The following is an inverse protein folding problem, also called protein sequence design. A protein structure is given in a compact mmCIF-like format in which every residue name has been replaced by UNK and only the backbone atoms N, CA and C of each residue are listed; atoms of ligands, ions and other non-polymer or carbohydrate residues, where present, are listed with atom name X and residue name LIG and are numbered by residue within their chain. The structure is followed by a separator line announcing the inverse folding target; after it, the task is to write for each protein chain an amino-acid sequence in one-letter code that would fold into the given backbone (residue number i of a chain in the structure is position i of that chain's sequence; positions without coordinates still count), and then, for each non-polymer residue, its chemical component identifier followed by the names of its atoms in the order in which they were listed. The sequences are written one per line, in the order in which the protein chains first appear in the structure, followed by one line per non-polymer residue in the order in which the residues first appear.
data_IF_370199626629
#
_entry.id   IF_370199626629
#
_cell.length_a   1.000
_cell.length_b   1.000
_cell.length_c   1.000
_cell.angle_alpha   90.00
_cell.angle_beta   90.00
_cell.angle_gamma   90.00
#
_symmetry.space_group_name_H-M   'P 1'
#
loop_
_entity.id
_entity.type
_entity.pdbx_description
1 polymer ?
#
# COMPACT_ATOMS: atom_id res chain seq x y z
N UNK A 1 37.57 -27.99 -22.07
CA UNK A 1 38.23 -26.99 -20.75
C UNK A 1 38.01 -26.05 -21.40
N UNK A 2 37.92 -24.60 -20.58
CA UNK A 2 36.74 -23.45 -21.14
C UNK A 2 35.20 -23.95 -20.40
N UNK A 3 34.91 -23.90 -19.30
CA UNK A 3 34.73 -22.36 -18.03
C UNK A 3 33.51 -22.00 -18.57
N UNK A 4 32.80 -22.62 -17.68
CA UNK A 4 30.88 -21.93 -16.98
C UNK A 4 31.29 -21.08 -16.25
N UNK A 5 31.25 -20.00 -16.52
CA UNK A 5 31.28 -18.79 -15.32
C UNK A 5 29.70 -18.54 -15.62
N UNK A 6 29.52 -19.20 -14.16
CA UNK A 6 27.89 -18.81 -13.68
C UNK A 6 28.36 -18.04 -12.79
N UNK A 7 27.34 -16.72 -13.10
CA UNK A 7 27.30 -15.25 -12.35
C UNK A 7 25.84 -14.80 -12.26
N UNK A 8 25.33 -14.48 -11.50
CA UNK A 8 24.37 -14.73 -9.98
C UNK A 8 23.16 -13.20 -11.61
N UNK A 9 22.52 -14.41 -12.24
CA UNK A 9 21.15 -12.98 -13.36
C UNK A 9 19.74 -13.02 -13.28
N UNK A 10 19.76 -13.33 -12.21
CA UNK A 10 17.77 -13.80 -11.72
C UNK A 10 17.72 -12.30 -13.03
N UNK A 11 17.50 -12.18 -14.21
CA UNK A 11 16.94 -10.91 -14.43
C UNK A 11 15.68 -11.11 -14.81
N UNK A 12 15.22 -10.37 -13.40
CA UNK A 12 13.50 -10.46 -13.21
C UNK A 12 13.30 -9.63 -14.67
N UNK A 13 12.36 -9.78 -15.68
CA UNK A 13 11.68 -9.06 -16.51
C UNK A 13 11.13 -7.65 -15.88
N UNK A 14 10.47 -6.71 -16.59
CA UNK A 14 11.11 -5.68 -15.90
C UNK A 14 9.77 -5.75 -15.31
N UNK A 15 9.36 -4.89 -14.90
CA UNK A 15 7.63 -5.10 -14.25
C UNK A 15 6.72 -4.69 -14.82
N UNK A 16 7.18 -4.05 -15.83
CA UNK A 16 6.09 -3.74 -17.21
C UNK A 16 6.19 -5.11 -18.04
N UNK A 17 7.05 -6.02 -17.77
CA UNK A 17 7.02 -6.73 -19.11
C UNK A 17 5.96 -8.21 -17.98
N UNK A 18 6.43 -7.53 -16.68
CA UNK A 18 5.56 -8.78 -16.50
C UNK A 18 3.97 -8.66 -15.88
N UNK A 19 3.74 -6.92 -15.90
CA UNK A 19 2.45 -6.90 -15.86
C UNK A 19 1.56 -6.92 -17.37
N UNK A 20 2.52 -6.94 -18.75
CA UNK A 20 1.95 -6.81 -19.83
C UNK A 20 1.45 -8.75 -20.00
N UNK A 21 2.54 -9.38 -19.67
CA UNK A 21 2.48 -10.88 -19.32
C UNK A 21 0.96 -11.39 -18.90
N UNK A 22 0.77 -10.99 -17.59
CA UNK A 22 -0.38 -11.45 -16.39
C UNK A 22 -1.80 -10.62 -17.57
N UNK A 23 -1.78 -9.32 -17.94
CA UNK A 23 -2.81 -8.89 -18.75
C UNK A 23 -3.22 -9.60 -20.37
N UNK A 24 -1.99 -10.01 -21.03
CA UNK A 24 -2.05 -10.71 -21.82
C UNK A 24 -2.98 -12.30 -21.86
N UNK A 25 -2.37 -12.59 -20.22
CA UNK A 25 -3.35 -13.90 -20.15
C UNK A 25 -4.80 -13.58 -19.67
N UNK A 26 -4.98 -12.79 -18.91
CA UNK A 26 -6.93 -12.20 -19.30
C UNK A 26 -6.64 -12.13 -20.16
N UNK A 27 -6.06 -11.64 -21.18
CA UNK A 27 -7.12 -11.25 -22.84
C UNK A 27 -7.09 -12.56 -23.37
N UNK A 28 -6.78 -13.26 -23.24
CA UNK A 28 -5.99 -15.00 -23.77
C UNK A 28 -7.39 -15.90 -23.23
N UNK A 29 -7.89 -15.55 -21.74
CA UNK A 29 -8.87 -16.36 -21.05
C UNK A 29 -10.09 -15.55 -21.59
N UNK A 30 -10.33 -14.13 -21.65
CA UNK A 30 -11.67 -13.33 -21.61
C UNK A 30 -12.18 -12.85 -23.13
N UNK A 31 -11.36 -12.68 -23.77
CA UNK A 31 -10.57 -11.93 -25.58
C UNK A 31 -10.51 -10.36 -24.70
N UNK A 32 -10.45 -9.92 -25.72
CA UNK A 32 -9.69 -8.00 -25.37
C UNK A 32 -10.86 -7.23 -25.37
N UNK A 33 -11.63 -7.55 -25.78
CA UNK A 33 -13.08 -6.54 -25.44
C UNK A 33 -13.56 -6.79 -24.00
N UNK A 34 -13.52 -8.14 -23.72
CA UNK A 34 -14.31 -7.94 -22.30
C UNK A 34 -13.20 -7.64 -21.24
N UNK A 35 -11.92 -7.89 -21.42
CA UNK A 35 -10.25 -6.95 -20.78
C UNK A 35 -10.30 -5.90 -20.81
N UNK A 36 -11.11 -5.20 -21.91
CA UNK A 36 -11.55 -3.44 -21.55
C UNK A 36 -12.42 -3.38 -20.68
N UNK A 37 -13.51 -4.06 -20.88
CA UNK A 37 -14.43 -3.69 -20.11
C UNK A 37 -14.28 -3.93 -18.75
N UNK A 38 -13.57 -5.23 -18.37
CA UNK A 38 -12.65 -5.76 -16.65
C UNK A 38 -11.94 -4.75 -16.43
N UNK A 39 -11.05 -3.82 -17.05
CA UNK A 39 -10.13 -2.99 -16.86
C UNK A 39 -10.68 -1.67 -16.31
N UNK A 40 -11.44 -1.14 -17.35
CA UNK A 40 -12.80 0.06 -17.31
C UNK A 40 -12.87 0.00 -16.01
N UNK A 41 -14.51 -1.39 -15.77
CA UNK A 41 -14.41 -1.62 -14.19
C UNK A 41 -13.58 -1.38 -13.36
N UNK A 42 -12.05 -1.78 -13.24
CA UNK A 42 -11.46 -1.39 -12.17
C UNK A 42 -11.58 0.11 -12.12
N UNK A 43 -11.05 0.65 -12.66
CA UNK A 43 -10.97 2.34 -13.29
C UNK A 43 -12.16 2.58 -12.82
N UNK A 44 -13.30 2.24 -13.23
CA UNK A 44 -14.21 2.89 -12.96
C UNK A 44 -15.27 2.48 -11.43
N UNK A 45 -14.51 1.40 -10.61
CA UNK A 45 -14.79 0.98 -8.95
C UNK A 45 -13.93 1.36 -8.63
N UNK A 46 -13.42 1.69 -9.08
CA UNK A 46 -11.43 2.44 -8.52
C UNK A 46 -12.08 3.76 -7.78
N UNK A 47 -13.29 4.20 -8.11
CA UNK A 47 -14.13 4.67 -7.21
C UNK A 47 -14.51 3.86 -6.39
N UNK A 48 -13.56 4.02 -5.19
CA UNK A 48 -13.59 3.35 -3.76
C UNK A 48 -14.89 3.18 -2.88
N UNK A 49 -15.68 3.44 -3.22
CA UNK A 49 -16.83 3.33 -2.88
C UNK A 49 -17.50 1.90 -2.09
N UNK A 50 -16.86 0.47 -2.39
CA UNK A 50 -16.61 -0.27 -1.28
C UNK A 50 -15.90 -0.19 0.00
N UNK A 51 -14.42 0.09 -0.49
CA UNK A 51 -13.56 0.62 0.20
C UNK A 51 -13.90 1.87 1.43
N UNK A 52 -14.78 2.89 1.10
CA UNK A 52 -15.88 3.77 1.71
C UNK A 52 -16.34 3.44 2.72
N UNK A 53 -17.37 2.25 2.08
CA UNK A 53 -18.05 1.09 3.26
C UNK A 53 -17.47 0.70 4.62
N UNK A 54 -16.75 -0.15 4.06
CA UNK A 54 -15.87 -0.41 4.74
C UNK A 54 -14.40 -0.05 5.33
N UNK A 55 -14.51 1.57 5.10
CA UNK A 55 -13.31 1.78 5.74
C UNK A 55 -13.00 1.35 7.31
N UNK A 56 -13.99 1.40 8.08
CA UNK A 56 -13.36 0.97 9.64
C UNK A 56 -12.84 -0.35 9.47
N UNK A 57 -13.25 -1.05 8.57
CA UNK A 57 -13.01 -2.54 8.38
C UNK A 57 -10.95 -2.54 8.11
N UNK A 58 -11.03 -1.65 7.31
CA UNK A 58 -9.89 -1.25 6.71
C UNK A 58 -8.99 -0.31 7.75
N UNK A 59 -9.40 0.24 8.51
CA UNK A 59 -8.94 0.58 9.44
C UNK A 59 -7.97 0.26 10.79
N UNK A 60 -9.45 -1.06 10.98
CA UNK A 60 -8.87 -1.98 11.69
C UNK A 60 -7.41 -3.23 11.12
N UNK A 61 -7.78 -3.19 9.96
CA UNK A 61 -6.68 -4.64 9.47
C UNK A 61 -5.36 -3.28 8.99
N UNK A 62 -5.08 -1.70 8.95
CA UNK A 62 -4.37 -1.45 8.62
C UNK A 62 -3.46 -0.85 10.20
N UNK A 63 -3.85 -0.96 10.92
CA UNK A 63 -3.44 -0.60 12.42
C UNK A 63 -3.00 -2.45 13.05
N UNK A 64 -3.79 -3.28 12.81
CA UNK A 64 -3.42 -4.89 13.04
C UNK A 64 -2.11 -4.92 12.36
N UNK A 65 -2.06 -5.02 11.53
CA UNK A 65 -1.17 -5.00 10.34
C UNK A 65 0.26 -4.55 10.89
N UNK A 66 -0.12 -3.30 11.21
CA UNK A 66 1.27 -2.14 11.42
C UNK A 66 1.60 -2.40 12.73
N UNK A 67 1.21 -2.80 13.98
CA UNK A 67 1.63 -3.24 14.86
C UNK A 67 2.42 -4.64 14.64
N UNK A 68 1.99 -5.05 14.01
CA UNK A 68 2.56 -6.77 13.82
C UNK A 68 3.75 -6.49 13.09
N UNK A 69 3.41 -5.69 12.07
CA UNK A 69 5.10 -5.79 11.07
C UNK A 69 6.14 -4.80 11.85
N UNK A 70 5.96 -3.90 12.46
CA UNK A 70 6.50 -2.56 12.96
C UNK A 70 6.83 -3.33 14.48
N UNK A 71 6.41 -4.40 14.89
CA UNK A 71 6.86 -5.34 16.05
C UNK A 71 6.46 -4.36 17.80
N UNK A 72 5.35 -3.48 17.30
CA UNK A 72 4.67 -2.96 18.76
C UNK A 72 3.35 -3.52 19.73
N UNK A 73 3.75 -2.82 20.59
CA UNK A 73 2.47 -2.97 21.48
C UNK A 73 1.37 -2.06 20.85
N UNK A 74 0.29 -2.66 21.30
CA UNK A 74 -1.22 -2.34 20.61
C UNK A 74 -1.51 -1.31 21.80
N UNK A 75 -1.17 -1.38 23.54
CA UNK A 75 -1.83 -0.63 24.05
C UNK A 75 -1.18 0.65 23.91
N UNK A 76 0.21 1.08 23.12
CA UNK A 76 0.79 1.91 22.85
C UNK A 76 0.67 2.62 21.82
N UNK A 77 -0.14 2.04 21.05
CA UNK A 77 -0.15 2.74 19.44
C UNK A 77 -0.57 3.54 18.98
N UNK A 78 -1.17 4.44 19.48
CA UNK A 78 -2.00 5.59 19.56
C UNK A 78 -0.99 6.98 20.35
N UNK A 79 -0.30 6.15 21.66
CA UNK A 79 0.08 7.52 22.21
C UNK A 79 1.21 7.56 22.59
N UNK A 80 2.59 6.43 22.16
CA UNK A 80 3.66 6.37 21.98
C UNK A 80 4.39 7.01 21.13
N UNK A 81 5.18 7.80 21.37
CA UNK A 81 5.80 9.08 20.59
C UNK A 81 7.23 8.74 20.06
N UNK A 82 7.86 7.54 20.22
CA UNK A 82 9.26 7.09 19.27
C UNK A 82 8.66 6.82 17.97
N UNK A 83 10.04 6.76 17.09
CA UNK A 83 10.23 7.09 15.78
C UNK A 83 8.96 5.47 15.02
N UNK A 84 9.28 4.95 15.64
CA UNK A 84 8.78 3.41 15.20
C UNK A 84 6.99 3.57 15.66
N UNK A 85 6.80 3.74 16.38
CA UNK A 85 5.05 3.96 16.53
C UNK A 85 4.48 5.69 15.32
N UNK A 86 5.50 6.46 15.54
CA UNK A 86 5.02 7.66 14.63
C UNK A 86 4.74 7.38 13.18
N UNK A 87 5.98 6.41 12.50
CA UNK A 87 6.12 5.67 11.67
C UNK A 87 4.84 4.93 10.95
N UNK A 88 4.80 3.95 11.60
CA UNK A 88 3.52 2.90 11.68
C UNK A 88 2.40 3.62 11.63
N UNK A 89 2.23 4.67 12.33
CA UNK A 89 0.65 5.29 12.34
C UNK A 89 0.71 6.09 10.83
N UNK A 90 1.40 6.89 10.50
CA UNK A 90 2.24 7.44 9.77
C UNK A 90 1.82 6.84 8.34
N UNK A 91 2.55 5.35 8.07
CA UNK A 91 2.17 4.51 7.07
C UNK A 91 0.43 3.98 7.02
N UNK A 92 0.26 3.97 8.17
CA UNK A 92 -1.75 3.71 8.21
C UNK A 92 -2.28 4.84 8.19
N UNK A 93 -1.96 6.04 7.88
CA UNK A 93 -2.71 7.61 7.30
C UNK A 93 -2.68 7.65 6.07
N UNK A 94 -1.75 7.27 5.83
CA UNK A 94 -1.18 7.03 3.93
C UNK A 94 -1.95 6.47 3.14
N UNK A 95 -2.08 4.78 3.81
CA UNK A 95 -2.59 3.86 2.59
C UNK A 95 -4.34 4.36 3.07
N UNK A 96 -4.66 4.58 4.56
CA UNK A 96 -5.89 5.05 4.43
C UNK A 96 -6.51 5.71 4.06
N UNK A 97 -5.52 7.40 3.31
CA UNK A 97 -6.37 7.97 2.57
C UNK A 97 -5.90 7.72 1.29
N UNK A 98 -4.59 7.21 1.21
CA UNK A 98 -4.64 6.44 -0.64
C UNK A 98 -6.35 5.59 -0.84
N UNK A 99 -6.72 4.90 -0.27
CA UNK A 99 -7.24 3.72 -0.38
C UNK A 99 -9.46 4.19 -0.08
N UNK A 100 -9.52 5.41 1.06
CA UNK A 100 -10.48 5.84 0.40
C UNK A 100 -10.84 7.10 0.66
N UNK A 101 -10.06 7.54 -0.41
CA UNK A 101 -9.83 8.79 -0.65
C UNK A 101 -10.68 9.61 0.19
N UNK A 102 -10.50 9.56 1.36
CA UNK A 102 -11.22 10.64 2.06
C UNK A 102 -10.48 11.83 2.76
N UNK A 103 -10.78 13.11 2.74
CA UNK A 103 -10.56 14.15 2.91
C UNK A 103 -9.06 14.35 4.71
N UNK A 104 -8.32 15.29 3.99
CA UNK A 104 -7.06 14.99 5.27
C UNK A 104 -8.10 15.03 7.06
N UNK A 105 -8.94 16.16 6.65
CA UNK A 105 -9.98 16.54 7.72
C UNK A 105 -10.76 15.02 8.30
N UNK A 106 -11.51 14.38 7.43
CA UNK A 106 -11.97 13.22 7.76
C UNK A 106 -11.22 12.40 8.28
N UNK A 107 -9.42 11.99 7.77
CA UNK A 107 -8.57 11.10 8.13
C UNK A 107 -8.17 11.80 9.88
N UNK A 108 -7.72 12.74 9.95
CA UNK A 108 -7.08 13.32 11.19
C UNK A 108 -8.33 13.21 12.22
N UNK A 109 -10.13 13.16 11.83
CA UNK A 109 -10.81 12.79 12.45
C UNK A 109 -10.75 11.43 13.00
N UNK A 110 -10.53 10.43 12.20
CA UNK A 110 -10.65 8.98 12.50
C UNK A 110 -9.40 8.39 13.01
N UNK A 111 -8.12 8.95 13.07
CA UNK A 111 -7.42 9.03 13.79
C UNK A 111 -7.06 9.72 15.12
N UNK A 112 -8.13 10.20 15.48
CA UNK A 112 -8.16 11.61 16.62
C UNK A 112 -6.83 12.35 17.16
N UNK A 113 -6.43 12.85 15.62
CA UNK A 113 -5.54 13.71 15.99
C UNK A 113 -5.60 14.99 14.29
N UNK A 114 -4.32 16.37 14.83
CA UNK A 114 -4.58 17.22 13.79
C UNK A 114 -4.67 17.34 12.58
N UNK A 115 -5.46 18.12 11.57
CA UNK A 115 -4.94 17.55 10.16
C UNK A 115 -3.98 18.09 9.84
N UNK A 116 -3.05 18.77 10.44
CA UNK A 116 -1.86 19.36 9.91
C UNK A 116 -0.87 18.66 9.87
N UNK A 117 -0.92 17.73 10.88
CA UNK A 117 -0.29 16.59 11.16
C UNK A 117 -0.52 15.24 9.84
N UNK A 118 -1.88 15.31 9.54
CA UNK A 118 -2.10 14.19 8.19
C UNK A 118 -1.09 14.92 7.34
N UNK A 119 -1.46 15.63 6.82
CA UNK A 119 -0.65 16.89 5.51
C UNK A 119 0.81 16.37 5.62
N UNK A 120 1.57 16.68 6.67
CA UNK A 120 2.60 16.37 7.31
C UNK A 120 3.20 14.96 6.98
N UNK A 121 2.37 14.20 7.49
CA UNK A 121 3.06 12.65 7.90
C UNK A 121 2.49 12.31 6.27
N UNK A 122 1.43 12.43 5.65
CA UNK A 122 1.39 12.22 4.29
C UNK A 122 2.93 12.72 3.34
N UNK A 123 2.99 14.39 3.46
CA UNK A 123 4.19 14.79 2.70
C UNK A 123 5.85 14.07 3.03
N UNK A 124 5.64 13.32 4.05
CA UNK A 124 6.68 12.82 4.66
C UNK A 124 7.51 11.41 3.91
N UNK A 125 5.94 10.69 3.88
CA UNK A 125 5.98 8.89 3.37
C UNK A 125 6.11 9.43 2.02
N UNK A 126 5.27 10.03 1.04
CA UNK A 126 5.80 11.18 -0.30
C UNK A 126 7.38 11.23 -0.97
N UNK A 127 7.75 12.14 0.31
CA UNK A 127 9.63 12.37 0.08
C UNK A 127 9.66 10.63 0.78
N UNK A 128 9.79 10.14 1.48
CA UNK A 128 10.48 8.89 1.76
C UNK A 128 10.11 8.01 0.60
N UNK A 129 9.31 8.20 -0.47
CA UNK A 129 8.87 7.00 -1.29
C UNK A 129 9.60 7.32 -2.45
N UNK A 130 10.06 8.69 -2.65
CA UNK A 130 11.20 9.22 -3.61
C UNK A 130 12.37 9.19 -3.57
N UNK A 131 13.01 8.31 -2.56
CA UNK A 131 14.10 8.21 -1.99
C UNK A 131 14.58 6.76 -1.18
N UNK A 132 13.78 5.89 -2.05
CA UNK A 132 13.63 4.95 -1.21
C UNK A 132 15.37 3.81 -0.92
N UNK A 133 16.13 4.24 -0.89
CA UNK A 133 17.21 3.81 -0.93
C UNK A 133 18.01 4.50 0.61
N UNK A 134 17.52 5.60 1.02
CA UNK A 134 17.88 6.08 2.57
C UNK A 134 16.66 5.68 3.34
N UNK A 135 15.58 5.54 3.25
CA UNK A 135 14.56 4.80 3.70
C UNK A 135 14.36 3.37 3.80
N UNK A 136 15.14 2.80 3.58
CA UNK A 136 15.06 0.92 3.77
C UNK A 136 14.11 0.52 4.67
N UNK A 137 15.15 0.77 5.59
CA UNK A 137 13.35 -0.30 6.69
C UNK A 137 12.28 0.07 6.96
N UNK A 138 11.92 1.74 6.62
CA UNK A 138 10.53 2.27 6.73
C UNK A 138 9.90 1.71 5.35
N UNK A 139 10.88 1.96 4.15
CA UNK A 139 10.14 1.45 2.95
C UNK A 139 9.60 -0.23 2.66
N UNK A 140 10.71 -0.80 3.40
CA UNK A 140 10.14 -2.60 3.59
C UNK A 140 8.87 -2.52 4.47
N UNK A 141 8.64 -1.83 5.53
CA UNK A 141 7.74 -2.07 6.34
C UNK A 141 6.49 -1.79 5.50
N UNK A 142 6.21 -0.44 5.22
CA UNK A 142 5.69 0.14 4.28
C UNK A 142 5.26 -0.42 3.16
N UNK A 143 6.10 -1.32 2.06
CA UNK A 143 5.55 -1.76 1.10
C UNK A 143 4.58 -3.46 0.97
N UNK A 144 5.35 -3.89 2.21
CA UNK A 144 4.79 -5.03 2.76
C UNK A 144 3.14 -4.68 3.58
N UNK A 145 3.01 -3.78 4.28
CA UNK A 145 1.63 -3.03 4.76
C UNK A 145 0.55 -2.74 3.68
N UNK A 146 0.98 -2.27 2.16
CA UNK A 146 0.61 -1.23 1.58
C UNK A 146 0.34 -2.80 0.79
N UNK A 147 0.53 -4.30 0.12
CA UNK A 147 0.44 -5.10 -0.25
C UNK A 147 -0.28 -6.38 0.10
N UNK A 148 -0.29 -6.09 1.86
CA UNK A 148 -1.12 -6.93 2.68
C UNK A 148 -2.43 -6.02 2.35
N UNK A 149 -2.63 -4.66 2.69
CA UNK A 149 -3.65 -4.43 2.07
C UNK A 149 -4.75 -4.14 1.03
N UNK A 150 -3.73 -4.39 -0.39
CA UNK A 150 -4.72 -4.58 -1.61
C UNK A 150 -5.18 -5.36 -1.00
N UNK A 151 -4.06 -6.85 -1.02
CA UNK A 151 -4.77 -8.11 -1.07
C UNK A 151 -6.24 -8.49 -0.06
N UNK A 152 -6.39 -7.44 1.25
CA UNK A 152 -7.43 -7.44 2.11
C UNK A 152 -8.66 -6.69 1.24
N UNK A 153 -8.69 -5.30 0.92
CA UNK A 153 -9.32 -4.80 -0.13
C UNK A 153 -9.81 -5.75 -1.03
N UNK A 154 -9.07 -6.34 -2.00
CA UNK A 154 -9.54 -7.43 -3.01
C UNK A 154 -10.45 -8.34 -2.52
N UNK A 155 -10.91 -8.66 -1.76
CA UNK A 155 -11.54 -9.71 -0.66
C UNK A 155 -12.68 -9.19 0.41
N UNK A 156 -13.24 -7.62 -0.29
CA UNK A 156 -14.26 -6.68 0.68
C UNK A 156 -15.35 -6.67 -0.35
#
# INVERSE_FOLDING_TARGET
MEETSTIHGKTMRSDYEDLQYHIDMVVGKIGLQKTVVLLRSFVEKAQFEPVKNNAPLLLTFLTNEAITLFDLKEEDFYTNTTTEYREARMACYHLYHKYTSYSYAKVAQVFGTGKRNIIYYKQKVDERLTIPHYYKPFIQLYDQLEERSIQFISKL
#
